data_IF_245209328701
#
_entry.id   IF_245209328701
#
_cell.length_a   1.000
_cell.length_b   1.000
_cell.length_c   1.000
_cell.angle_alpha   90.00
_cell.angle_beta   90.00
_cell.angle_gamma   90.00
#
_symmetry.space_group_name_H-M   'P 1'
#
loop_
_entity.id
_entity.type
_entity.pdbx_description
1 polymer ?
#
# COMPACT_ATOMS: atom_id res chain seq x y z
N UNK A 1 11.96 -13.84 -9.30
CA UNK A 1 11.15 -12.10 -9.68
C UNK A 1 10.86 -11.73 -8.12
N UNK A 2 10.67 -12.80 -6.75
CA UNK A 2 9.59 -12.23 -6.05
C UNK A 2 10.54 -11.05 -5.22
N UNK A 3 11.89 -11.27 -5.22
CA UNK A 3 13.50 -10.97 -4.12
C UNK A 3 13.47 -9.53 -4.66
N UNK A 4 13.44 -9.18 -5.82
CA UNK A 4 13.66 -7.56 -6.33
C UNK A 4 12.30 -6.28 -6.09
N UNK A 5 11.45 -7.25 -6.37
CA UNK A 5 9.74 -6.02 -6.39
C UNK A 5 9.74 -6.00 -4.80
N UNK A 6 10.02 -6.62 -3.96
CA UNK A 6 10.25 -6.63 -2.40
C UNK A 6 10.90 -4.96 -1.92
N UNK A 7 12.02 -5.41 -2.50
CA UNK A 7 13.33 -4.02 -2.08
C UNK A 7 13.06 -2.99 -2.80
N UNK A 8 12.27 -3.40 -3.84
CA UNK A 8 11.51 -1.66 -4.70
C UNK A 8 10.65 -1.16 -4.00
N UNK A 9 9.64 -1.68 -3.46
CA UNK A 9 8.55 -0.89 -2.88
C UNK A 9 9.33 -0.76 -1.10
N UNK A 10 10.07 -1.26 -0.73
CA UNK A 10 10.96 -1.35 0.56
C UNK A 10 11.33 0.82 0.40
N UNK A 11 12.28 0.57 -0.78
CA UNK A 11 12.93 1.81 -1.53
C UNK A 11 11.95 2.71 -1.60
N UNK A 12 11.09 2.44 -2.37
CA UNK A 12 9.88 3.13 -2.26
C UNK A 12 9.51 3.86 -1.39
N UNK A 13 8.52 3.27 -0.09
CA UNK A 13 7.97 3.43 0.99
C UNK A 13 9.07 4.21 1.66
N UNK A 14 10.60 4.31 1.94
CA UNK A 14 11.73 4.61 2.54
C UNK A 14 11.49 6.45 2.36
N UNK A 15 11.32 6.42 0.34
CA UNK A 15 11.80 7.36 0.24
C UNK A 15 10.56 8.45 0.67
N UNK A 16 9.59 7.72 0.12
CA UNK A 16 8.13 8.49 0.65
C UNK A 16 8.23 9.06 2.93
N UNK A 17 8.69 8.40 3.07
CA UNK A 17 8.85 8.36 5.02
C UNK A 17 10.15 9.80 4.78
N UNK A 18 10.83 9.63 3.63
CA UNK A 18 11.98 10.40 3.86
C UNK A 18 11.40 12.20 3.96
N UNK A 19 10.67 12.07 2.42
CA UNK A 19 9.84 13.16 1.76
C UNK A 19 9.14 13.59 2.64
N UNK A 20 8.18 12.78 3.68
CA UNK A 20 7.18 13.59 4.79
C UNK A 20 8.23 13.91 6.28
N UNK A 21 9.05 13.23 6.16
CA UNK A 21 9.98 13.83 7.13
C UNK A 21 10.69 15.55 6.75
N UNK A 22 11.00 15.42 5.84
CA UNK A 22 11.42 16.37 5.51
C UNK A 22 10.02 17.90 5.05
N UNK A 23 9.48 17.55 4.48
CA UNK A 23 7.82 18.08 4.40
C UNK A 23 7.97 19.02 5.67
N UNK A 24 7.76 18.13 7.15
CA UNK A 24 7.76 18.64 8.06
C UNK A 24 8.69 19.57 8.34
N UNK A 25 10.19 19.69 8.60
CA UNK A 25 11.58 20.01 8.54
C UNK A 25 11.57 21.27 7.94
N UNK A 26 11.01 21.12 6.64
CA UNK A 26 11.10 22.28 5.41
C UNK A 26 9.97 22.97 4.97
N UNK A 27 9.18 22.19 5.53
CA UNK A 27 7.55 23.16 5.58
C UNK A 27 7.04 23.56 4.19
N UNK A 28 7.41 22.65 3.47
CA UNK A 28 6.82 22.73 1.72
C UNK A 28 5.70 22.86 1.57
N UNK A 29 4.96 23.58 0.65
CA UNK A 29 3.82 24.13 0.07
C UNK A 29 2.43 22.63 -0.31
N UNK A 30 1.05 23.17 0.32
CA UNK A 30 0.57 22.05 0.27
C UNK A 30 -0.06 21.29 -1.02
N UNK A 31 0.26 21.70 -2.05
CA UNK A 31 0.77 21.37 -3.40
C UNK A 31 1.81 20.26 -3.33
N UNK A 32 2.91 19.83 -2.52
CA UNK A 32 3.98 19.27 -2.93
C UNK A 32 3.74 18.69 -1.67
N UNK A 33 2.80 18.54 -0.27
CA UNK A 33 2.60 17.65 0.66
C UNK A 33 1.81 16.75 -0.37
N UNK A 34 0.09 17.23 -0.92
CA UNK A 34 -0.38 16.86 -2.01
C UNK A 34 0.18 15.36 -2.63
N UNK A 35 1.22 16.03 -3.56
CA UNK A 35 1.82 15.26 -4.04
C UNK A 35 2.24 13.92 -3.59
N UNK A 36 2.86 14.69 -2.55
CA UNK A 36 3.45 13.41 -1.56
C UNK A 36 2.55 11.84 -1.21
N UNK A 37 1.48 12.35 -0.85
CA UNK A 37 0.51 11.66 -0.29
C UNK A 37 0.00 11.00 -1.74
N UNK A 38 -0.13 11.52 -3.00
CA UNK A 38 -0.72 10.86 -4.13
C UNK A 38 0.12 9.62 -4.52
N UNK A 39 1.50 10.11 -4.70
CA UNK A 39 2.87 9.11 -4.99
C UNK A 39 2.85 7.60 -3.84
N UNK A 40 2.35 8.30 -2.45
CA UNK A 40 2.33 6.98 -1.20
C UNK A 40 1.01 6.34 -1.46
N UNK A 41 -0.29 6.44 -2.05
CA UNK A 41 -0.76 5.84 -2.19
C UNK A 41 -0.97 4.96 -3.48
N UNK A 42 -0.59 6.02 -4.39
CA UNK A 42 0.02 4.92 -5.82
C UNK A 42 0.57 3.87 -5.44
N UNK A 43 1.52 4.30 -5.11
CA UNK A 43 2.65 2.84 -5.11
C UNK A 43 2.33 1.80 -3.83
N UNK A 44 1.09 2.04 -2.95
CA UNK A 44 0.72 1.25 -1.74
C UNK A 44 -0.45 0.61 -2.88
N UNK A 45 -1.20 0.81 -3.83
CA UNK A 45 -2.12 1.08 -4.44
C UNK A 45 -1.29 -0.41 -5.14
N UNK A 46 -0.01 0.02 -5.95
CA UNK A 46 -0.12 -0.90 -6.88
C UNK A 46 1.30 -2.19 -6.18
N UNK A 47 1.62 -2.27 -4.64
CA UNK A 47 2.33 -2.96 -4.01
C UNK A 47 0.68 -4.33 -4.05
N UNK A 48 -0.58 -3.21 -3.62
CA UNK A 48 -1.92 -4.68 -3.53
C UNK A 48 -1.78 -5.32 -4.57
N UNK A 49 -2.01 -4.54 -6.21
CA UNK A 49 -2.40 -5.61 -7.47
C UNK A 49 -1.36 -6.32 -8.04
N UNK A 50 0.00 -6.69 -8.06
CA UNK A 50 0.75 -6.86 -7.91
C UNK A 50 1.74 -7.50 -7.50
N UNK A 51 1.89 -7.10 -5.99
CA UNK A 51 3.01 -7.77 -4.99
C UNK A 51 2.25 -8.72 -4.01
N UNK A 52 0.45 -8.64 -3.90
CA UNK A 52 -0.21 -9.39 -3.24
C UNK A 52 -0.39 -10.67 -4.11
N UNK A 53 -0.08 -11.57 -2.98
CA UNK A 53 -0.37 -13.38 -3.31
C UNK A 53 -0.97 -14.09 -2.05
N UNK A 54 -2.44 -14.45 -2.76
CA UNK A 54 -3.10 -15.47 -2.10
C UNK A 54 -3.81 -16.78 -2.64
N UNK A 55 -3.30 -17.92 -2.13
CA UNK A 55 -4.26 -18.60 -2.69
C UNK A 55 -5.88 -18.69 -2.60
N UNK A 56 -5.82 -17.97 -1.83
CA UNK A 56 -7.38 -17.35 -1.41
C UNK A 56 -8.32 -16.74 -2.58
N UNK A 57 -9.07 -16.85 -3.73
CA UNK A 57 -9.73 -16.18 -4.44
C UNK A 57 -10.34 -15.18 -3.93
N UNK A 58 -10.77 -15.06 -2.91
CA UNK A 58 -11.93 -14.27 -1.91
C UNK A 58 -11.05 -13.25 -1.55
N UNK A 59 -10.00 -13.41 -1.32
CA UNK A 59 -9.02 -12.46 -0.73
C UNK A 59 -8.13 -11.82 -1.50
N UNK A 60 -7.63 -12.36 -2.59
CA UNK A 60 -6.85 -11.80 -3.53
C UNK A 60 -7.79 -10.85 -4.15
N UNK A 61 -9.18 -10.91 -4.74
CA UNK A 61 -10.14 -10.02 -5.00
C UNK A 61 -10.17 -8.68 -4.58
N UNK A 62 -10.21 -8.91 -2.82
CA UNK A 62 -10.76 -8.08 -1.67
C UNK A 62 -9.48 -7.05 -2.22
N UNK A 63 -8.17 -7.82 -2.10
CA UNK A 63 -6.78 -7.11 -1.76
C UNK A 63 -6.90 -5.85 -2.81
N UNK A 64 -7.20 -6.86 -4.54
CA UNK A 64 -6.89 -5.82 -5.20
C UNK A 64 -8.02 -4.77 -5.68
N UNK A 65 -9.41 -5.05 -5.27
CA UNK A 65 -10.07 -3.97 -5.23
C UNK A 65 -10.06 -2.82 -4.21
N UNK A 66 -8.91 -2.87 -2.93
CA UNK A 66 -7.96 -1.85 -1.86
C UNK A 66 -7.29 -1.43 -2.86
N UNK A 67 -6.44 -2.37 -3.62
CA UNK A 67 -5.29 -1.62 -4.73
C UNK A 67 -5.68 -0.74 -5.63
N UNK A 68 -6.49 -0.97 -6.18
CA UNK A 68 -7.61 0.35 -7.14
C UNK A 68 -8.17 0.98 -7.00
N UNK A 69 -8.71 1.33 -5.31
CA UNK A 69 -9.35 1.96 -4.52
C UNK A 69 -8.50 3.37 -4.49
N UNK A 70 -7.44 2.67 -3.80
CA UNK A 70 -6.30 3.37 -3.37
C UNK A 70 -5.55 4.55 -4.56
N UNK A 71 -5.73 3.93 -5.59
CA UNK A 71 -4.99 4.77 -6.64
C UNK A 71 -6.48 5.44 -7.50
N UNK A 72 -8.08 4.85 -7.14
CA UNK A 72 -8.79 6.05 -7.96
C UNK A 72 -8.52 6.80 -6.93
N UNK A 73 -8.89 7.48 -5.70
CA UNK A 73 -9.44 8.03 -4.52
C UNK A 73 -8.20 9.58 -4.80
N UNK A 74 -7.53 9.52 -5.32
CA UNK A 74 -6.19 10.58 -5.46
C UNK A 74 -7.00 11.59 -6.64
N UNK A 75 -7.75 10.93 -7.47
CA UNK A 75 -8.56 11.52 -8.41
C UNK A 75 -10.09 12.11 -8.14
N UNK A 76 -10.36 11.79 -6.69
CA UNK A 76 -11.64 12.15 -6.17
C UNK A 76 -11.31 13.51 -5.14
N UNK A 77 -12.11 14.54 -5.26
CA UNK A 77 -12.38 15.26 -4.51
C UNK A 77 -12.19 15.27 -2.88
N UNK A 78 -11.10 15.46 -1.90
CA UNK A 78 -11.19 14.88 -0.83
C UNK A 78 -12.64 14.96 -0.05
N UNK A 79 -13.06 14.13 0.75
CA UNK A 79 -14.26 14.14 1.60
C UNK A 79 -13.92 13.29 2.40
N UNK A 80 -14.17 12.87 4.02
CA UNK A 80 -14.34 12.09 4.83
C UNK A 80 -14.65 11.22 4.92
N UNK A 81 -15.57 10.95 3.79
CA UNK A 81 -16.06 9.14 3.44
C UNK A 81 -14.67 8.76 2.68
N UNK A 82 -14.26 9.30 1.57
CA UNK A 82 -12.81 8.64 0.85
C UNK A 82 -11.92 9.14 1.58
N UNK A 83 -11.46 9.45 2.49
CA UNK A 83 -10.51 9.18 3.84
C UNK A 83 -10.61 7.77 4.43
N UNK A 84 -12.12 7.78 4.75
CA UNK A 84 -12.01 6.74 5.82
C UNK A 84 -11.57 5.42 5.05
N UNK A 85 -12.72 5.17 3.76
CA UNK A 85 -11.96 3.87 3.07
C UNK A 85 -10.98 3.80 2.29
N UNK A 86 -10.24 5.07 2.38
CA UNK A 86 -8.67 4.73 1.87
C UNK A 86 -7.78 3.96 3.54
N UNK A 87 -8.27 4.55 4.21
CA UNK A 87 -7.64 3.88 5.85
C UNK A 87 -8.18 2.38 5.53
N UNK A 88 -9.44 2.04 5.34
CA UNK A 88 -9.84 0.39 5.71
C UNK A 88 -9.61 -0.66 4.49
N UNK A 89 -9.13 0.66 3.07
CA UNK A 89 -8.23 -0.13 1.95
C UNK A 89 -7.06 -0.68 2.28
N UNK A 90 -5.99 0.71 2.92
CA UNK A 90 -4.71 -0.18 3.94
C UNK A 90 -4.40 -0.89 4.60
N UNK A 91 -5.50 -1.10 5.77
CA UNK A 91 -5.48 -1.44 6.96
C UNK A 91 -5.71 -3.08 6.65
N UNK A 92 -6.98 -2.97 6.10
CA UNK A 92 -7.92 -4.84 5.92
C UNK A 92 -6.63 -5.44 5.06
N UNK A 93 -6.28 -5.10 4.37
CA UNK A 93 -5.16 -6.45 3.29
C UNK A 93 -3.89 -6.58 4.26
N UNK A 94 -3.05 -5.61 5.11
CA UNK A 94 -2.37 -5.45 5.74
C UNK A 94 -2.85 -6.84 7.27
N UNK A 95 -3.96 -6.62 7.63
CA UNK A 95 -4.88 -7.49 8.86
C UNK A 95 -5.11 -8.95 8.00
N UNK A 96 -5.68 -9.15 6.97
CA UNK A 96 -5.62 -10.04 6.33
C UNK A 96 -3.77 -10.98 5.96
N UNK A 97 -3.24 -10.28 5.31
CA UNK A 97 -1.69 -11.10 5.66
C UNK A 97 -1.34 -10.98 7.01
N UNK A 98 -1.35 -10.25 7.70
CA UNK A 98 -0.71 -10.89 9.19
C UNK A 98 -1.96 -11.86 10.23
N UNK A 99 -2.96 -11.93 9.64
CA UNK A 99 -4.17 -13.14 10.56
C UNK A 99 -4.36 -14.20 9.47
N UNK A 100 -4.04 -14.52 8.35
CA UNK A 100 -4.49 -15.56 7.26
C UNK A 100 -3.58 -16.47 7.78
N UNK A 101 -4.31 -17.80 8.36
CA UNK A 101 -3.12 -19.21 8.73
C UNK A 101 -2.40 -19.55 6.92
N UNK A 102 -3.65 -19.52 5.99
CA UNK A 102 -3.16 -19.82 4.66
C UNK A 102 -2.01 -19.50 4.24
N UNK A 103 -1.29 -17.65 4.15
CA UNK A 103 -0.05 -17.74 4.31
C UNK A 103 0.61 -18.03 5.17
N UNK A 104 0.67 -18.16 6.51
CA UNK A 104 1.50 -18.88 7.21
C UNK A 104 2.40 -20.26 6.62
N UNK A 105 1.50 -20.89 5.64
CA UNK A 105 1.72 -22.47 5.15
C UNK A 105 2.51 -22.11 3.88
N UNK A 106 2.56 -21.08 3.42
CA UNK A 106 3.73 -20.66 2.32
C UNK A 106 4.68 -20.32 2.41
N UNK A 107 4.98 -20.00 3.83
CA UNK A 107 6.31 -19.54 4.63
C UNK A 107 7.05 -20.59 5.63
N UNK A 108 6.91 -22.08 5.40
CA UNK A 108 8.03 -22.68 6.18
C UNK A 108 8.80 -23.67 5.08
N UNK A 109 10.00 -23.34 5.28
CA UNK A 109 10.76 -24.53 4.41
C UNK A 109 11.88 -24.34 3.36
N UNK A 110 11.82 -22.86 2.43
CA UNK A 110 12.91 -22.26 1.44
C UNK A 110 13.71 -21.33 2.23
N UNK A 111 13.96 -21.32 3.42
CA UNK A 111 15.02 -20.58 4.46
C UNK A 111 16.33 -21.37 4.80
N UNK A 112 16.57 -22.41 4.57
CA UNK A 112 17.61 -22.85 4.47
C UNK A 112 18.78 -22.72 3.80
#
# INVERSE_FOLDING_TARGET
>A
MKKYGSNLFFFAGALILIAKIANIIFGFSDQINSYINYFMFTIIGLYYIFGFTSPNKSIKFIVFFCGIYLILMNFIPKSTMVEIFGIICIVAPMLIRRFSPEMRKIAPEDAE
#
